data_IF_167907493910
#
_entry.id   IF_167907493910
#
_cell.length_a   1.000
_cell.length_b   1.000
_cell.length_c   1.000
_cell.angle_alpha   90.00
_cell.angle_beta   90.00
_cell.angle_gamma   90.00
#
_symmetry.space_group_name_H-M   'P 1'
#
loop_
_entity.id
_entity.type
_entity.pdbx_description
1 polymer ?
#
# COMPACT_ATOMS: atom_id res chain seq x y z
N UNK A 1 28.49 -1.24 22.39
CA UNK A 1 27.80 -1.87 20.82
C UNK A 1 26.51 -0.97 20.90
N UNK A 2 26.09 -0.27 19.58
CA UNK A 2 24.50 0.16 19.63
C UNK A 2 23.45 -0.16 20.45
N UNK A 3 23.41 -1.57 20.49
CA UNK A 3 22.41 -2.66 21.38
C UNK A 3 22.80 -2.36 22.59
N UNK A 4 23.74 -2.59 23.51
CA UNK A 4 24.26 -2.29 24.56
C UNK A 4 23.41 -1.27 25.39
N UNK A 5 23.98 -0.17 24.80
CA UNK A 5 23.11 1.63 25.06
C UNK A 5 22.01 1.52 25.01
N UNK A 6 21.40 1.07 23.96
CA UNK A 6 19.58 0.76 23.54
C UNK A 6 19.30 -0.16 24.90
N UNK A 7 19.46 -1.51 25.64
CA UNK A 7 19.49 -2.25 26.90
C UNK A 7 18.95 -1.41 27.96
N UNK A 8 20.48 -0.41 27.84
CA UNK A 8 20.64 0.11 29.19
C UNK A 8 20.10 1.32 29.32
N UNK A 9 19.56 1.58 28.48
CA UNK A 9 18.07 3.04 28.75
C UNK A 9 16.76 2.01 29.07
N UNK A 10 16.59 1.06 28.20
CA UNK A 10 15.43 0.49 28.25
C UNK A 10 15.53 -0.22 29.81
N UNK A 11 16.40 -0.69 30.60
CA UNK A 11 16.37 -0.64 31.74
C UNK A 11 15.99 0.23 32.56
N UNK A 12 15.96 1.43 32.71
CA UNK A 12 15.44 2.36 33.21
C UNK A 12 14.43 2.87 33.18
N UNK A 13 13.58 2.52 32.34
CA UNK A 13 12.43 3.15 31.67
C UNK A 13 11.25 2.39 32.61
N UNK A 14 10.25 3.06 33.15
CA UNK A 14 8.75 2.39 33.96
C UNK A 14 7.80 1.52 32.32
N UNK A 15 6.90 1.02 32.79
CA UNK A 15 6.73 -0.02 31.83
C UNK A 15 5.69 0.98 30.74
N UNK A 16 5.31 2.05 31.22
CA UNK A 16 4.12 2.96 30.57
C UNK A 16 4.97 3.05 28.91
N UNK A 17 6.47 3.83 29.12
CA UNK A 17 7.86 4.54 28.29
C UNK A 17 8.28 2.70 27.81
N UNK A 18 8.57 1.72 28.18
CA UNK A 18 8.80 0.56 27.92
C UNK A 18 7.97 0.41 26.85
N UNK A 19 6.55 0.64 26.69
CA UNK A 19 5.11 0.20 26.17
C UNK A 19 5.89 0.97 24.73
N UNK A 20 6.03 2.37 25.19
CA UNK A 20 6.21 3.56 23.40
C UNK A 20 7.53 3.09 22.91
N UNK A 21 8.28 2.69 24.13
CA UNK A 21 9.61 2.02 23.13
C UNK A 21 9.43 1.22 22.14
N UNK A 22 8.50 -0.06 22.67
CA UNK A 22 8.13 -1.25 22.09
C UNK A 22 7.48 -1.02 21.14
N UNK A 23 6.66 -0.16 20.60
CA UNK A 23 5.85 0.23 19.18
C UNK A 23 7.13 1.23 18.50
N UNK A 24 7.57 2.01 18.90
CA UNK A 24 8.90 2.30 17.92
C UNK A 24 9.30 1.09 17.71
N UNK A 25 10.09 0.41 18.28
CA UNK A 25 11.19 -0.91 17.69
C UNK A 25 10.35 -1.91 16.74
N UNK A 26 8.60 -2.16 17.11
CA UNK A 26 8.06 -2.63 16.46
C UNK A 26 8.20 -2.10 14.82
N UNK A 27 7.40 -1.19 14.75
CA UNK A 27 7.60 -0.38 13.55
C UNK A 27 8.99 -0.68 12.98
N UNK A 28 10.07 -0.02 13.04
CA UNK A 28 11.09 -0.36 12.59
C UNK A 28 11.02 -1.78 12.31
N UNK A 29 11.09 -2.67 13.27
CA UNK A 29 11.25 -4.13 12.71
C UNK A 29 10.30 -4.23 11.64
N UNK A 30 9.19 -4.04 11.59
CA UNK A 30 8.28 -4.24 10.53
C UNK A 30 8.15 -3.32 9.00
N UNK A 31 9.07 -2.32 9.30
CA UNK A 31 9.41 -1.50 8.04
C UNK A 31 11.02 -2.28 7.17
N UNK A 32 11.97 -3.02 7.99
CA UNK A 32 12.79 -3.43 7.90
C UNK A 32 12.75 -5.22 6.99
N UNK A 33 11.62 -5.74 7.61
CA UNK A 33 11.22 -7.00 7.45
C UNK A 33 10.34 -6.63 5.81
N UNK A 34 9.20 -5.99 5.88
CA UNK A 34 8.89 -5.50 4.49
C UNK A 34 9.45 -5.49 3.40
N UNK A 35 10.40 -4.47 3.50
CA UNK A 35 11.58 -4.10 2.56
C UNK A 35 12.37 -4.92 2.45
N UNK A 36 12.70 -5.79 3.23
CA UNK A 36 13.98 -7.53 3.40
C UNK A 36 12.91 -8.58 2.60
N UNK A 37 11.80 -8.58 2.70
CA UNK A 37 10.91 -9.80 2.19
C UNK A 37 10.83 -9.34 0.64
N UNK A 38 10.54 -8.02 0.14
CA UNK A 38 10.96 -7.65 -1.22
C UNK A 38 11.92 -7.96 -1.95
N UNK A 39 13.45 -7.41 -1.14
CA UNK A 39 14.76 -7.43 -1.39
C UNK A 39 15.28 -8.82 -1.40
N UNK A 40 14.61 -10.11 -0.61
CA UNK A 40 14.79 -11.47 -0.65
C UNK A 40 13.85 -12.38 -2.11
N UNK A 41 13.26 -11.30 -2.67
CA UNK A 41 12.22 -11.69 -4.08
C UNK A 41 12.82 -11.30 -5.13
N UNK A 42 14.41 -10.57 -4.75
CA UNK A 42 14.34 -9.96 -5.87
C UNK A 42 13.83 -8.49 -6.52
N UNK A 43 12.85 -8.03 -6.14
CA UNK A 43 12.54 -6.82 -6.13
C UNK A 43 13.08 -5.67 -5.81
N UNK A 44 13.60 -4.74 -7.16
CA UNK A 44 14.27 -3.68 -7.29
C UNK A 44 13.14 -2.44 -7.17
N UNK A 45 13.43 -1.86 -5.96
CA UNK A 45 12.24 -0.54 -5.87
C UNK A 45 13.44 1.27 -6.45
N UNK A 46 12.87 1.78 -7.11
CA UNK A 46 12.64 3.08 -6.88
C UNK A 46 12.01 3.88 -6.93
N UNK A 47 12.04 5.04 -7.35
CA UNK A 47 11.23 7.00 -6.65
C UNK A 47 11.03 7.11 -7.51
N UNK A 48 9.86 7.03 -8.33
CA UNK A 48 9.23 8.26 -9.25
C UNK A 48 9.05 9.77 -9.01
N UNK A 49 9.99 10.35 -8.41
CA UNK A 49 9.49 11.79 -8.11
C UNK A 49 8.87 12.58 -9.14
N UNK A 50 9.51 13.25 -10.12
CA UNK A 50 9.30 13.83 -11.13
C UNK A 50 7.56 13.20 -12.16
N UNK A 51 7.28 12.00 -11.96
CA UNK A 51 6.24 11.44 -12.59
C UNK A 51 5.35 10.90 -11.70
N UNK A 52 5.63 11.28 -10.35
CA UNK A 52 4.73 10.80 -9.60
C UNK A 52 3.01 11.32 -9.51
N UNK A 53 2.59 13.01 -10.24
CA UNK A 53 1.67 13.68 -10.21
C UNK A 53 1.17 12.79 -11.41
N UNK A 54 1.62 13.03 -12.44
CA UNK A 54 1.58 12.24 -13.67
C UNK A 54 0.58 10.51 -13.66
N UNK A 55 1.14 10.21 -12.66
CA UNK A 55 0.94 8.46 -12.85
C UNK A 55 -0.41 8.78 -12.28
N UNK A 56 -0.21 9.24 -10.94
CA UNK A 56 -1.62 9.43 -10.09
C UNK A 56 -2.70 10.54 -10.46
N UNK A 57 -2.60 11.07 -11.48
CA UNK A 57 -3.50 11.63 -12.27
C UNK A 57 -4.14 10.75 -13.56
N UNK A 58 -3.09 10.05 -14.29
CA UNK A 58 -3.44 8.40 -14.71
C UNK A 58 -4.19 7.65 -14.16
N UNK A 59 -3.56 7.61 -13.25
CA UNK A 59 -4.77 6.22 -11.85
C UNK A 59 -6.09 6.67 -12.01
N UNK A 60 -6.68 8.40 -11.25
CA UNK A 60 -7.57 8.83 -11.13
C UNK A 60 -8.45 8.68 -12.78
N UNK A 61 -7.83 8.67 -13.78
CA UNK A 61 -8.69 8.97 -15.24
C UNK A 61 -8.64 7.40 -15.90
N UNK A 62 -8.10 6.57 -14.94
CA UNK A 62 -8.19 5.25 -15.57
C UNK A 62 -9.25 4.32 -14.92
N UNK A 63 -9.10 4.72 -13.47
CA UNK A 63 -10.38 3.81 -12.43
C UNK A 63 -11.24 4.96 -11.88
N UNK A 64 -11.30 5.56 -11.43
CA UNK A 64 -12.39 6.59 -10.76
C UNK A 64 -12.96 8.05 -11.98
N UNK A 65 -12.76 7.82 -13.64
CA UNK A 65 -13.30 8.17 -14.35
C UNK A 65 -14.57 8.14 -14.38
N UNK A 66 -15.35 7.32 -14.61
CA UNK A 66 -16.85 6.74 -14.69
C UNK A 66 -17.45 7.49 -13.28
N UNK A 67 -17.10 7.74 -12.08
CA UNK A 67 -17.58 8.49 -10.86
C UNK A 67 -17.40 9.97 -11.20
N UNK A 68 -19.10 10.96 -11.02
CA UNK A 68 -18.90 12.07 -11.26
C UNK A 68 -18.76 12.57 -9.87
N UNK A 69 -18.18 14.08 -10.05
CA UNK A 69 -17.62 15.23 -8.81
C UNK A 69 -18.66 15.31 -7.66
N UNK A 70 -19.67 14.98 -7.79
CA UNK A 70 -21.06 15.10 -6.86
C UNK A 70 -21.07 13.46 -5.99
N UNK A 71 -20.58 12.78 -6.80
CA UNK A 71 -20.90 11.36 -5.95
C UNK A 71 -19.01 11.32 -5.32
N UNK A 72 -18.04 11.77 -6.01
CA UNK A 72 -16.98 11.56 -5.44
C UNK A 72 -16.84 12.42 -4.05
N UNK A 73 -17.48 13.69 -4.34
CA UNK A 73 -17.53 13.90 -2.70
C UNK A 73 -18.24 13.20 -1.79
N UNK A 74 -19.85 12.74 -1.88
CA UNK A 74 -20.62 12.27 -1.07
C UNK A 74 -19.96 10.82 -0.74
N UNK A 75 -18.87 10.59 -1.04
CA UNK A 75 -18.18 9.11 -0.73
C UNK A 75 -16.94 9.45 -0.12
N UNK A 76 -16.40 11.41 0.10
CA UNK A 76 -15.20 11.21 0.64
C UNK A 76 -14.06 10.94 -0.16
N UNK A 77 -14.41 10.74 -1.61
CA UNK A 77 -13.24 10.73 -2.29
C UNK A 77 -11.69 11.18 -1.95
N UNK A 78 -11.60 12.64 -1.65
CA UNK A 78 -10.82 13.50 -1.32
C UNK A 78 -9.85 12.97 -0.38
N UNK A 79 -10.38 12.16 0.54
CA UNK A 79 -10.10 11.77 1.81
C UNK A 79 -8.96 10.21 1.53
N UNK A 80 -10.10 9.31 0.78
CA UNK A 80 -9.85 8.19 0.61
C UNK A 80 -9.93 7.28 -0.58
N UNK A 81 -9.07 7.67 -1.85
CA UNK A 81 -9.55 6.99 -3.02
C UNK A 81 -10.13 5.56 -3.29
N UNK A 82 -9.89 4.68 -2.31
CA UNK A 82 -10.21 3.57 -1.84
C UNK A 82 -11.52 3.29 -1.63
N UNK A 83 -12.60 4.66 -1.46
CA UNK A 83 -13.91 5.00 -1.03
C UNK A 83 -14.70 4.74 -2.23
N UNK A 84 -13.96 4.56 -3.12
CA UNK A 84 -15.13 4.37 -4.41
C UNK A 84 -15.36 2.70 -4.84
N UNK A 85 -14.55 1.50 -3.93
CA UNK A 85 -14.49 0.90 -3.90
C UNK A 85 -15.33 -0.10 -2.48
N UNK A 86 -15.45 0.37 -1.62
CA UNK A 86 -16.11 0.47 -0.26
C UNK A 86 -17.54 1.04 -0.23
N UNK A 87 -17.93 2.09 -1.06
CA UNK A 87 -19.11 2.75 -1.41
C UNK A 87 -19.74 2.62 -2.27
N UNK A 88 -19.05 1.20 -3.37
CA UNK A 88 -19.90 0.02 -4.21
C UNK A 88 -20.05 0.92 -5.54
N UNK A 89 -19.39 2.41 -6.07
CA UNK A 89 -19.48 3.00 -6.82
C UNK A 89 -18.79 2.63 -7.90
N UNK A 90 -17.46 1.84 -7.74
CA UNK A 90 -16.83 0.84 -8.74
C UNK A 90 -16.72 -0.81 -8.04
N UNK A 91 -17.90 -1.23 -9.26
CA UNK A 91 -17.59 -3.01 -9.22
C UNK A 91 -16.49 -3.50 -9.31
N UNK A 92 -16.00 -4.31 -8.10
CA UNK A 92 -14.79 -4.93 -8.17
C UNK A 92 -14.62 -5.99 -7.04
N UNK A 93 -13.51 -6.99 -6.95
CA UNK A 93 -13.61 -8.19 -6.43
C UNK A 93 -13.18 -7.86 -4.96
N UNK A 94 -13.16 -8.11 -3.72
CA UNK A 94 -12.80 -7.76 -2.35
C UNK A 94 -12.47 -9.17 -1.91
N UNK A 95 -11.62 -8.63 -0.18
CA UNK A 95 -11.00 -9.64 0.61
C UNK A 95 -10.59 -10.43 -0.92
N UNK A 96 -10.73 -11.96 -0.14
CA UNK A 96 -9.72 -12.73 -0.49
C UNK A 96 -9.67 -13.44 -2.32
N UNK A 97 -10.97 -13.04 -2.60
CA UNK A 97 -11.18 -12.49 -4.19
C UNK A 97 -10.25 -11.93 -4.72
N UNK A 98 -10.21 -10.81 -4.18
CA UNK A 98 -9.30 -9.40 -4.42
C UNK A 98 -7.30 -9.87 -4.31
N UNK A 99 -7.17 -10.42 -2.72
CA UNK A 99 -6.02 -11.23 -3.12
C UNK A 99 -5.56 -11.84 -3.98
N UNK A 100 -6.66 -13.09 -4.26
CA UNK A 100 -6.34 -14.19 -5.14
C UNK A 100 -6.04 -13.59 -6.93
N UNK A 101 -7.01 -12.81 -6.98
CA UNK A 101 -6.64 -12.20 -8.32
C UNK A 101 -5.71 -11.33 -8.42
N UNK A 102 -5.03 -10.22 -7.30
CA UNK A 102 -3.55 -9.88 -7.44
C UNK A 102 -2.38 -10.89 -7.86
N UNK A 103 -2.16 -12.21 -6.90
CA UNK A 103 -1.15 -12.87 -6.70
C UNK A 103 -1.80 -13.53 -8.26
N UNK A 104 -2.47 -13.43 -8.86
CA UNK A 104 -2.98 -14.08 -10.42
C UNK A 104 -2.18 -13.48 -11.92
N UNK A 105 -2.20 -12.10 -11.52
CA UNK A 105 -1.68 -11.63 -12.40
C UNK A 105 0.07 -11.78 -12.63
N UNK A 106 0.32 -11.39 -14.05
CA UNK A 106 2.11 -10.96 -13.94
C UNK A 106 2.69 -9.39 -13.36
N UNK A 107 3.12 -9.33 -13.09
CA UNK A 107 3.94 -8.90 -12.06
C UNK A 107 5.33 -7.72 -12.48
N UNK A 108 5.93 -7.92 -13.72
CA UNK A 108 7.20 -7.64 -13.79
C UNK A 108 7.40 -6.76 -13.56
N UNK A 109 6.51 -5.49 -14.01
CA UNK A 109 6.93 -3.90 -13.39
C UNK A 109 5.58 -3.28 -12.61
N UNK A 110 5.45 -3.05 -11.77
CA UNK A 110 4.33 -2.38 -10.91
C UNK A 110 4.22 -1.14 -10.27
N UNK A 111 3.33 -0.43 -10.37
CA UNK A 111 3.40 1.08 -9.71
C UNK A 111 3.13 0.92 -8.00
N UNK A 112 3.87 1.52 -7.20
CA UNK A 112 2.83 1.06 -5.82
C UNK A 112 2.86 2.81 -5.51
N UNK A 113 1.51 2.95 -4.85
CA UNK A 113 1.46 4.05 -4.18
C UNK A 113 0.64 4.04 -2.76
N UNK A 114 1.13 4.86 -1.76
CA UNK A 114 0.58 5.43 -0.92
C UNK A 114 -0.75 6.78 -0.56
N UNK A 115 -1.93 6.42 -0.25
CA UNK A 115 -2.89 7.34 0.25
C UNK A 115 -2.23 8.78 0.68
N UNK A 116 -1.76 8.86 1.56
CA UNK A 116 -0.87 10.10 2.27
C UNK A 116 0.05 10.53 1.96
N UNK A 117 1.25 9.88 0.57
CA UNK A 117 2.23 10.07 0.18
C UNK A 117 2.10 10.76 -1.52
N UNK A 118 3.13 11.68 -1.48
CA UNK A 118 3.36 12.24 -2.40
C UNK A 118 4.04 11.78 -3.44
N UNK A 119 4.51 10.93 -3.76
CA UNK A 119 5.30 10.28 -4.17
C UNK A 119 4.78 8.74 -5.28
N UNK A 120 5.21 8.18 -5.69
CA UNK A 120 5.24 6.61 -6.08
C UNK A 120 6.58 6.20 -6.88
N UNK A 121 5.83 4.89 -6.20
CA UNK A 121 7.51 4.07 -6.52
C UNK A 121 7.34 3.07 -7.49
N UNK A 122 8.24 2.50 -8.13
CA UNK A 122 8.33 1.71 -9.42
C UNK A 122 8.98 -0.09 -8.74
N UNK A 123 8.31 -0.74 -8.86
CA UNK A 123 8.93 -2.21 -8.30
C UNK A 123 9.34 -3.14 -9.82
N UNK A 124 10.07 -3.14 -9.51
CA UNK A 124 10.76 -4.21 -10.74
C UNK A 124 11.07 -5.49 -10.32
N UNK A 125 10.95 -6.76 -11.23
CA UNK A 125 10.86 -7.59 -10.94
C UNK A 125 9.53 -8.23 -10.00
N UNK A 126 8.80 -7.72 -10.15
CA UNK A 126 7.72 -8.07 -9.05
C UNK A 126 6.82 -9.24 -9.43
N UNK A 127 7.38 -10.03 -9.59
CA UNK A 127 6.61 -11.31 -10.22
C UNK A 127 6.24 -12.22 -9.16
N UNK A 128 7.27 -12.47 -7.92
CA UNK A 128 7.12 -12.93 -6.80
C UNK A 128 6.47 -12.49 -5.91
N UNK A 129 6.20 -11.02 -5.49
CA UNK A 129 4.90 -10.67 -4.81
C UNK A 129 3.45 -10.93 -4.94
N UNK A 130 2.78 -11.55 -3.51
CA UNK A 130 1.89 -11.55 -3.24
C UNK A 130 1.29 -10.52 -2.49
N UNK A 131 -0.43 -10.67 -2.41
CA UNK A 131 -0.96 -9.98 -1.64
C UNK A 131 -0.54 -9.86 -0.04
N UNK A 132 -0.52 -11.23 0.45
CA UNK A 132 0.42 -11.25 2.21
C UNK A 132 1.11 -10.46 2.45
N UNK A 133 2.76 -10.05 0.79
CA UNK A 133 3.50 -9.38 1.89
C UNK A 133 3.77 -7.93 1.77
N UNK A 134 2.02 -7.36 1.48
CA UNK A 134 1.41 -5.71 2.15
C UNK A 134 0.80 -5.76 3.58
N UNK A 135 0.30 -7.17 3.85
CA UNK A 135 -0.62 -7.23 5.10
C UNK A 135 0.13 -5.96 6.59
N UNK A 136 1.02 -5.38 6.36
CA UNK A 136 1.85 -4.68 7.23
C UNK A 136 2.06 -3.42 6.66
N UNK A 137 1.40 -2.87 4.96
CA UNK A 137 1.46 -1.65 4.53
C UNK A 137 -0.41 -0.74 4.94
N UNK A 138 -0.46 -0.10 4.94
CA UNK A 138 -1.66 0.84 4.87
C UNK A 138 -1.71 1.91 4.25
N UNK A 139 -3.68 1.86 2.87
CA UNK A 139 -3.71 2.93 2.05
C UNK A 139 -2.84 2.66 1.22
N UNK A 140 -2.26 1.48 0.38
CA UNK A 140 -1.67 1.24 -0.70
C UNK A 140 -2.41 1.17 -1.65
N UNK A 141 -1.89 1.54 -3.03
CA UNK A 141 -2.43 1.01 -4.33
C UNK A 141 -1.15 0.60 -5.09
N UNK A 142 -1.78 -0.44 -5.74
CA UNK A 142 -0.44 -1.24 -6.64
C UNK A 142 -0.84 -1.48 -7.56
N UNK A 143 -0.66 -1.43 -8.86
CA UNK A 143 -1.31 -1.17 -10.57
C UNK A 143 -0.41 -1.29 -11.43
N UNK A 144 -0.76 -2.24 -12.57
CA UNK A 144 0.07 -2.59 -13.67
C UNK A 144 0.63 -0.64 -14.53
N UNK A 145 1.79 -0.69 -15.02
CA UNK A 145 2.02 0.61 -15.90
C UNK A 145 0.85 0.90 -16.95
N UNK A 146 0.20 0.10 -17.66
CA UNK A 146 -0.83 0.16 -18.48
C UNK A 146 -2.25 0.76 -18.24
N UNK A 147 -1.89 0.78 -16.81
CA UNK A 147 -3.09 0.83 -15.63
C UNK A 147 -4.43 0.27 -16.26
N UNK A 148 -4.50 -1.08 -16.33
CA UNK A 148 -5.29 -1.81 -16.89
C UNK A 148 -5.70 -2.79 -15.33
N UNK A 149 -5.41 -2.87 -14.44
CA UNK A 149 -6.03 -3.37 -13.05
C UNK A 149 -5.46 -2.27 -11.98
N UNK A 150 -5.91 -2.39 -10.82
CA UNK A 150 -5.42 -2.01 -9.45
C UNK A 150 -5.90 -2.49 -8.42
N UNK A 151 -4.82 -3.20 -7.35
CA UNK A 151 -5.11 -3.79 -6.12
C UNK A 151 -5.02 -2.48 -4.92
N UNK A 152 -5.83 -2.62 -3.91
CA UNK A 152 -5.80 -1.70 -3.01
C UNK A 152 -6.05 -2.05 -1.67
N UNK A 153 -5.18 -2.12 -0.56
CA UNK A 153 -5.42 -2.28 0.88
C UNK A 153 -5.10 -1.55 1.82
N UNK A 154 -6.37 -1.35 2.27
CA UNK A 154 -6.84 -0.08 3.60
C UNK A 154 -6.31 -0.22 4.41
N UNK A 155 -6.31 0.96 5.30
CA UNK A 155 -5.87 0.35 7.06
C UNK A 155 -7.43 0.02 7.44
N UNK A 156 -8.26 -0.20 7.32
CA UNK A 156 -9.41 -0.59 7.50
C UNK A 156 -9.77 -1.81 7.35
N UNK A 157 -9.56 -2.85 8.71
CA UNK A 157 -9.72 -4.19 8.81
C UNK A 157 -11.23 -4.58 8.20
N UNK A 158 -11.95 -3.92 8.31
CA UNK A 158 -13.36 -3.91 7.33
C UNK A 158 -13.56 -3.58 6.33
N UNK A 159 -12.40 -3.40 5.30
CA UNK A 159 -12.65 -2.74 4.28
C UNK A 159 -11.75 -3.08 3.26
N UNK A 160 -12.26 -3.34 2.50
CA UNK A 160 -10.91 -4.35 0.96
C UNK A 160 -10.46 -5.68 1.38
N UNK A 161 -8.92 -5.96 1.54
CA UNK A 161 -8.51 -5.45 -0.13
C UNK A 161 -9.45 -5.46 -1.24
N UNK A 162 -8.82 -4.48 -2.45
CA UNK A 162 -9.92 -4.21 -3.57
C UNK A 162 -9.02 -4.76 -4.48
N UNK A 163 -9.34 -5.72 -5.49
CA UNK A 163 -9.08 -5.51 -7.03
C UNK A 163 -9.90 -5.11 -7.86
N UNK A 164 -9.68 -4.39 -8.98
CA UNK A 164 -10.32 -3.81 -10.16
C UNK A 164 -9.74 -3.87 -11.35
N UNK A 165 -10.31 -4.47 -12.21
CA UNK A 165 -9.79 -4.59 -13.68
C UNK A 165 -10.60 -4.42 -14.48
N UNK A 166 -10.14 -3.17 -15.80
CA UNK A 166 -10.47 -2.86 -16.67
C UNK A 166 -10.93 -3.86 -17.68
#
# INVERSE_FOLDING_TARGET
MVRDKINELLDTLPEMELNQAYWGIERIHQEYMFKKNLQDKGVVVSELYEESEWIVQQWDRAFANNIDDVVKESIHYSQYKWHMFSYEQQKCLTHDEARDAFNAEPKDEVHVMYESGGWVLLYENANQVIAADFDSEQDIYIFDRAFTWTYVYTHESMCGPYFYKI
#
